data_IF_559189257590
#
_entry.id   IF_559189257590
#
_cell.length_a   1.000
_cell.length_b   1.000
_cell.length_c   1.000
_cell.angle_alpha   90.00
_cell.angle_beta   90.00
_cell.angle_gamma   90.00
#
_symmetry.space_group_name_H-M   'P 1'
#
loop_
_entity.id
_entity.type
_entity.pdbx_description
1 polymer ?
#
# COMPACT_ATOMS: atom_id res chain seq x y z
N UNK A 1 21.76 -10.26 -3.24
CA UNK A 1 20.34 -10.35 -2.51
C UNK A 1 19.40 -9.96 -3.99
N UNK A 2 18.85 -10.78 -4.54
CA UNK A 2 17.37 -10.74 -5.29
C UNK A 2 16.88 -8.90 -5.04
N UNK A 3 17.37 -8.39 -6.29
CA UNK A 3 16.06 -7.01 -6.17
C UNK A 3 14.82 -7.48 -6.40
N UNK A 4 13.88 -6.41 -5.77
CA UNK A 4 12.61 -6.71 -5.95
C UNK A 4 12.16 -6.04 -7.49
N UNK A 5 11.17 -6.37 -7.97
CA UNK A 5 10.31 -6.26 -9.02
C UNK A 5 9.03 -5.03 -9.04
N UNK A 6 8.76 -6.12 -7.59
CA UNK A 6 7.30 -5.21 -7.34
C UNK A 6 7.11 -4.79 -5.68
N UNK A 7 6.94 -3.77 -5.46
CA UNK A 7 6.63 -3.06 -4.01
C UNK A 7 5.03 -2.70 -3.46
N UNK A 8 4.28 -3.63 -2.82
CA UNK A 8 3.15 -3.98 -2.67
C UNK A 8 3.27 -3.27 -0.54
N UNK A 9 2.96 -1.75 -0.63
CA UNK A 9 2.69 -1.17 0.83
C UNK A 9 1.54 -1.10 1.00
N UNK A 10 1.27 -0.85 2.25
CA UNK A 10 0.14 -0.39 3.28
C UNK A 10 0.52 0.21 4.31
N UNK A 11 1.04 1.49 4.04
CA UNK A 11 1.93 2.67 5.09
C UNK A 11 0.93 2.97 6.54
N UNK A 12 1.74 2.92 7.13
CA UNK A 12 0.70 3.50 8.64
C UNK A 12 0.44 5.16 8.69
N UNK A 13 -0.27 5.34 7.90
CA UNK A 13 -0.20 6.91 7.92
C UNK A 13 -0.88 7.47 9.01
N UNK A 14 -0.19 8.20 9.90
CA UNK A 14 -0.79 9.12 10.37
C UNK A 14 -1.54 10.05 11.03
N UNK A 15 -3.02 9.61 10.07
CA UNK A 15 -3.98 10.31 10.06
C UNK A 15 -5.33 10.39 11.32
N UNK A 16 -4.49 12.05 11.44
CA UNK A 16 -5.46 12.34 13.22
C UNK A 16 -6.96 12.69 12.69
N UNK A 17 -7.94 12.39 12.99
CA UNK A 17 -9.32 12.68 12.49
C UNK A 17 -9.80 13.95 13.83
N UNK A 18 -9.05 14.86 13.95
CA UNK A 18 -8.58 15.89 14.82
C UNK A 18 -9.77 16.98 15.13
N UNK A 19 -10.59 16.99 14.24
CA UNK A 19 -11.60 18.15 14.11
C UNK A 19 -13.40 18.12 14.14
N UNK A 20 -13.64 17.13 14.27
CA UNK A 20 -14.72 16.78 14.41
C UNK A 20 -15.63 15.96 15.90
N UNK A 21 -16.25 16.59 16.51
CA UNK A 21 -16.65 17.05 18.14
C UNK A 21 -17.55 15.00 18.23
N UNK A 22 -17.31 14.49 17.48
CA UNK A 22 -17.65 12.95 17.61
C UNK A 22 -16.73 12.25 19.06
N UNK A 23 -17.35 11.71 20.00
CA UNK A 23 -16.80 11.43 21.41
C UNK A 23 -16.39 9.61 20.72
N UNK A 24 -16.21 9.29 19.77
CA UNK A 24 -15.45 8.46 18.91
C UNK A 24 -14.12 8.19 18.65
N UNK A 25 -13.76 7.81 19.23
CA UNK A 25 -12.49 7.31 19.11
C UNK A 25 -11.72 6.05 17.79
N UNK A 26 -11.59 6.84 16.78
CA UNK A 26 -12.24 5.92 15.49
C UNK A 26 -10.75 6.30 14.48
N UNK A 27 -9.44 7.00 15.29
CA UNK A 27 -8.29 6.87 14.34
C UNK A 27 -7.31 5.94 13.91
N UNK A 28 -6.51 6.14 13.06
CA UNK A 28 -5.38 5.18 12.96
C UNK A 28 -4.54 5.04 14.30
N UNK A 29 -4.25 5.64 14.87
CA UNK A 29 -3.32 6.33 15.65
C UNK A 29 -3.43 5.41 17.07
N UNK A 30 -4.75 5.00 16.93
CA UNK A 30 -4.84 4.29 18.38
C UNK A 30 -5.45 2.88 18.57
N UNK A 31 -4.93 2.21 17.20
CA UNK A 31 -4.88 0.53 16.83
C UNK A 31 -3.70 0.07 16.64
N UNK A 32 -2.32 1.17 15.97
CA UNK A 32 -1.55 1.18 15.28
C UNK A 32 -0.17 1.57 15.43
N UNK A 33 0.94 1.23 15.69
CA UNK A 33 2.17 2.54 16.03
C UNK A 33 1.98 2.89 14.20
N UNK A 34 1.83 4.10 14.20
CA UNK A 34 2.35 5.02 13.10
C UNK A 34 3.55 5.81 13.23
N UNK A 35 3.64 5.58 11.72
CA UNK A 35 5.14 6.35 11.41
C UNK A 35 4.78 8.01 10.57
N UNK A 36 5.71 8.97 11.35
CA UNK A 36 5.57 9.86 10.81
C UNK A 36 6.29 9.86 8.91
N UNK A 37 5.70 10.98 8.52
CA UNK A 37 6.02 10.28 6.77
C UNK A 37 7.47 11.00 6.54
N UNK A 38 8.06 11.60 7.17
CA UNK A 38 9.54 11.60 7.09
C UNK A 38 10.47 10.46 7.93
N UNK A 39 9.99 9.41 8.98
CA UNK A 39 10.35 8.56 9.30
C UNK A 39 10.35 7.31 7.88
N UNK A 40 9.08 7.31 7.31
CA UNK A 40 8.94 6.40 5.79
C UNK A 40 9.82 6.76 4.97
N UNK A 41 10.28 8.25 4.42
CA UNK A 41 10.88 8.99 3.43
C UNK A 41 12.37 8.27 3.45
N UNK A 42 12.78 8.14 4.97
CA UNK A 42 14.67 7.73 5.41
C UNK A 42 14.50 6.77 4.87
N UNK A 43 13.42 5.42 4.77
CA UNK A 43 13.29 4.26 4.70
C UNK A 43 14.67 3.74 3.28
N UNK A 44 15.45 3.12 3.08
CA UNK A 44 15.87 2.80 1.92
C UNK A 44 15.51 2.25 1.22
N UNK A 45 14.26 2.39 0.88
CA UNK A 45 13.32 1.42 0.01
C UNK A 45 13.95 1.28 -1.56
N UNK A 46 14.76 2.27 -2.20
CA UNK A 46 15.40 1.99 -3.23
C UNK A 46 16.15 1.04 -3.72
N UNK A 47 16.83 0.93 -2.75
CA UNK A 47 18.64 0.17 -2.74
C UNK A 47 17.92 -1.55 -2.67
N UNK A 48 16.33 -1.67 -2.30
CA UNK A 48 15.79 -3.05 -2.48
C UNK A 48 15.34 -2.88 -3.87
N UNK A 49 14.84 -1.90 -4.57
CA UNK A 49 14.64 -2.40 -6.10
C UNK A 49 15.32 -2.27 -7.00
N UNK A 50 14.69 -3.36 -7.61
CA UNK A 50 15.31 -3.49 -9.33
C UNK A 50 15.25 -2.52 -10.13
N UNK A 51 16.14 -2.24 -11.29
CA UNK A 51 16.08 -0.78 -12.04
C UNK A 51 14.62 -0.77 -12.48
N UNK A 52 13.82 -2.06 -12.86
CA UNK A 52 12.74 -1.98 -13.41
C UNK A 52 11.50 -2.43 -11.79
N UNK A 53 10.74 -1.10 -11.51
CA UNK A 53 10.36 -1.86 -10.31
C UNK A 53 8.44 -1.25 -10.33
N UNK A 54 7.42 -2.24 -10.18
CA UNK A 54 6.53 -1.53 -10.17
C UNK A 54 6.05 -1.46 -8.34
N UNK A 55 5.47 -0.38 -8.16
CA UNK A 55 5.11 -0.01 -6.51
C UNK A 55 3.66 -0.05 -6.37
N UNK A 56 3.07 -0.24 -5.79
CA UNK A 56 1.32 -0.50 -5.46
C UNK A 56 0.82 -0.25 -4.00
N UNK A 57 0.98 1.46 -3.76
CA UNK A 57 0.37 1.94 -2.10
C UNK A 57 -0.28 2.47 -2.13
N UNK A 58 -0.87 1.81 -0.87
CA UNK A 58 -2.47 2.78 -0.44
C UNK A 58 -2.11 3.41 0.28
N UNK A 59 -2.75 4.12 0.11
CA UNK A 59 -2.89 5.40 0.88
C UNK A 59 -4.52 6.12 1.04
N UNK A 60 -4.43 7.53 2.07
CA UNK A 60 -5.68 7.93 2.89
C UNK A 60 -5.99 9.33 1.44
N UNK A 61 -7.38 9.09 1.54
CA UNK A 61 -7.94 9.98 0.32
C UNK A 61 -8.02 11.58 0.90
N UNK A 62 -7.52 11.53 2.02
CA UNK A 62 -7.03 12.94 2.56
C UNK A 62 -5.66 13.32 2.66
N UNK A 63 -4.58 12.34 2.12
CA UNK A 63 -3.24 12.81 2.40
C UNK A 63 -2.76 12.07 0.98
N UNK A 64 -3.46 13.06 -0.29
CA UNK A 64 -2.50 12.85 -1.47
C UNK A 64 -1.29 13.20 -1.85
N UNK A 65 -0.97 14.31 -1.08
CA UNK A 65 0.25 15.04 -1.39
C UNK A 65 1.72 14.42 -0.48
N UNK A 66 0.70 13.39 0.59
CA UNK A 66 2.15 13.17 1.69
C UNK A 66 2.19 11.48 0.90
N UNK A 67 1.38 10.85 0.30
CA UNK A 67 1.17 10.05 -0.43
C UNK A 67 2.26 10.16 -1.84
N UNK A 68 2.41 11.07 -2.27
CA UNK A 68 3.17 11.20 -3.91
C UNK A 68 4.72 11.69 -3.55
N UNK A 69 4.54 12.35 -2.05
CA UNK A 69 6.14 12.66 -1.44
C UNK A 69 6.45 11.19 -1.16
N UNK A 70 5.86 10.18 -0.59
CA UNK A 70 6.35 9.04 -0.32
C UNK A 70 6.87 8.67 -1.65
N UNK A 71 6.13 8.32 -2.42
CA UNK A 71 6.40 7.06 -3.97
C UNK A 71 7.87 7.93 -4.16
N UNK A 72 8.24 9.54 -4.40
CA UNK A 72 8.90 10.20 -4.95
C UNK A 72 10.31 9.70 -3.95
N UNK A 73 10.46 10.04 -2.72
CA UNK A 73 11.60 9.47 -1.96
C UNK A 73 11.30 8.58 -2.05
N UNK A 74 11.12 7.15 -2.45
CA UNK A 74 11.40 6.04 -2.01
C UNK A 74 11.83 5.43 -4.00
N UNK A 75 12.03 6.62 -4.36
CA UNK A 75 12.71 6.95 -6.01
C UNK A 75 11.83 6.41 -7.52
N UNK A 76 9.88 6.47 -6.48
CA UNK A 76 9.30 6.00 -8.17
C UNK A 76 8.53 7.56 -8.49
N UNK A 77 7.94 7.26 -9.53
CA UNK A 77 7.42 8.51 -10.28
C UNK A 77 5.83 7.57 -10.78
N UNK A 78 5.19 8.04 -9.65
CA UNK A 78 3.57 8.16 -9.93
C UNK A 78 3.15 8.13 -10.86
N UNK A 79 2.41 6.91 -11.78
CA UNK A 79 1.54 6.99 -12.97
C UNK A 79 0.30 7.21 -12.63
N UNK A 80 -0.22 6.66 -11.38
CA UNK A 80 -1.89 6.90 -11.69
C UNK A 80 -2.17 6.55 -10.00
N UNK A 81 -2.71 7.67 -9.81
CA UNK A 81 -3.70 7.59 -8.49
C UNK A 81 -4.66 6.49 -7.80
N UNK A 82 -5.38 6.14 -8.95
CA UNK A 82 -6.42 4.86 -8.72
C UNK A 82 -5.89 4.27 -9.25
N UNK A 83 -4.80 3.80 -8.88
CA UNK A 83 -3.73 2.18 -10.32
C UNK A 83 -4.99 1.19 -9.58
N UNK A 84 -5.46 1.10 -8.53
CA UNK A 84 -6.16 -0.04 -7.73
C UNK A 84 -6.92 0.78 -7.20
N UNK A 85 -8.43 0.68 -7.11
CA UNK A 85 -9.32 0.88 -6.03
C UNK A 85 -10.27 -0.49 -5.70
N UNK A 86 -10.39 -0.12 -4.42
CA UNK A 86 -11.40 -1.23 -3.55
C UNK A 86 -12.50 -0.73 -3.18
N UNK A 87 -13.48 -1.45 -4.11
CA UNK A 87 -15.09 -1.10 -3.94
C UNK A 87 -15.50 -2.29 -2.87
N UNK A 88 -15.58 -1.66 -1.56
CA UNK A 88 -15.81 -2.40 -0.08
C UNK A 88 -17.33 -2.83 -0.59
N UNK A 89 -17.81 -4.24 -0.09
CA UNK A 89 -18.62 -4.89 0.38
C UNK A 89 -18.35 -4.88 1.80
N UNK A 90 -20.11 -5.50 2.54
CA UNK A 90 -20.21 -5.80 3.55
C UNK A 90 -19.95 -7.34 3.55
N UNK A 91 -19.45 -7.56 4.92
CA UNK A 91 -20.03 -9.59 5.20
C UNK A 91 -20.96 -9.92 4.17
N UNK A 92 -21.88 -9.68 3.99
CA UNK A 92 -23.04 -9.98 3.32
C UNK A 92 -23.08 -9.31 1.79
N UNK A 93 -22.23 -9.12 1.25
CA UNK A 93 -22.36 -8.86 -0.03
C UNK A 93 -23.06 -7.37 -0.40
N UNK A 94 -23.75 -6.60 -0.03
CA UNK A 94 -23.75 -5.39 0.00
C UNK A 94 -22.83 -4.42 -0.15
N UNK A 95 -23.31 -2.75 -0.55
CA UNK A 95 -22.61 -2.08 -0.67
C UNK A 95 -22.26 -1.37 0.45
N UNK A 96 -21.11 -1.27 1.19
CA UNK A 96 -20.12 -0.87 2.09
C UNK A 96 -20.52 0.65 2.12
N UNK A 97 -21.01 1.19 3.62
CA UNK A 97 -21.58 2.76 3.83
C UNK A 97 -20.62 3.16 5.25
N UNK A 98 -19.54 3.45 4.72
CA UNK A 98 -18.24 4.23 5.47
C UNK A 98 -18.65 5.68 6.23
N UNK A 99 -18.27 5.29 7.49
CA UNK A 99 -18.15 7.39 7.65
C UNK A 99 -17.21 8.23 7.16
N UNK A 100 -17.85 8.72 6.37
CA UNK A 100 -16.78 9.71 6.03
C UNK A 100 -17.45 11.43 6.15
N UNK A 101 -16.61 12.35 5.76
CA UNK A 101 -17.69 13.55 6.67
C UNK A 101 -18.33 14.52 5.20
N UNK A 102 -18.29 14.54 3.89
CA UNK A 102 -19.08 14.53 2.94
C UNK A 102 -20.05 13.43 2.41
N UNK A 103 -19.39 12.90 1.98
CA UNK A 103 -19.41 11.66 1.45
C UNK A 103 -19.24 10.50 2.19
N UNK A 104 -20.09 9.30 2.09
CA UNK A 104 -20.20 7.71 2.55
C UNK A 104 -18.75 7.34 2.06
N UNK A 105 -18.02 6.80 2.98
CA UNK A 105 -17.29 6.10 2.12
C UNK A 105 -16.62 4.55 1.71
N UNK A 106 -17.22 4.21 0.82
CA UNK A 106 -17.40 3.13 0.21
C UNK A 106 -15.98 2.68 -0.41
N UNK A 107 -14.83 3.30 -0.63
CA UNK A 107 -13.66 3.00 -1.73
C UNK A 107 -12.49 3.24 -0.98
N UNK A 108 -11.58 2.47 -1.35
CA UNK A 108 -10.18 2.57 -0.57
C UNK A 108 -9.02 2.77 -2.24
N UNK A 109 -8.47 3.39 -2.06
CA UNK A 109 -7.51 2.92 -3.38
C UNK A 109 -6.20 3.40 -3.40
N UNK A 110 -5.14 2.50 -4.01
CA UNK A 110 -3.69 2.24 -4.09
C UNK A 110 -3.18 2.87 -5.12
N UNK A 111 -2.21 4.20 -5.04
CA UNK A 111 -1.68 4.35 -6.11
C UNK A 111 -0.43 3.53 -6.96
N UNK A 112 -0.19 3.76 -8.33
CA UNK A 112 0.46 2.86 -8.92
C UNK A 112 1.92 3.44 -9.25
N UNK A 113 2.31 3.67 -8.96
CA UNK A 113 4.02 4.00 -9.44
C UNK A 113 5.41 2.74 -9.93
N UNK A 114 6.18 3.54 -10.71
CA UNK A 114 7.27 3.35 -11.77
C UNK A 114 8.55 3.55 -11.60
N UNK A 115 9.47 2.53 -11.11
CA UNK A 115 10.54 2.75 -11.34
C UNK A 115 11.35 1.99 -12.68
N UNK A 116 11.81 2.87 -13.82
CA UNK A 116 12.98 2.55 -14.80
C UNK A 116 11.68 2.00 -16.02
N UNK A 117 11.77 0.69 -16.77
CA UNK A 117 10.72 0.51 -17.53
C UNK A 117 10.08 -0.84 -17.05
N UNK A 118 9.11 -0.62 -17.05
CA UNK A 118 8.04 -1.51 -16.28
C UNK A 118 6.98 -2.40 -17.28
N UNK A 119 7.14 -1.82 -18.54
CA UNK A 119 6.18 -2.55 -19.80
C UNK A 119 6.77 -3.74 -19.52
N UNK A 120 7.98 -4.43 -19.42
CA UNK A 120 8.15 -5.31 -20.13
C UNK A 120 7.72 -6.68 -18.00
N UNK A 121 7.65 -5.65 -17.05
CA UNK A 121 6.90 -6.61 -15.78
C UNK A 121 5.75 -6.90 -16.00
N UNK A 122 4.69 -6.11 -16.89
CA UNK A 122 3.68 -6.40 -17.26
C UNK A 122 3.61 -7.89 -18.28
N UNK A 123 2.49 -8.83 -17.46
CA UNK A 123 2.41 -10.10 -18.08
C UNK A 123 1.18 -10.10 -18.43
N UNK A 124 -0.12 -10.02 -18.04
CA UNK A 124 -1.37 -9.51 -17.98
C UNK A 124 -1.85 -8.20 -17.65
N UNK A 125 -2.21 -7.78 -18.78
CA UNK A 125 -3.13 -6.60 -19.39
C UNK A 125 -4.42 -6.15 -19.55
N UNK A 126 -5.53 -7.49 -18.80
CA UNK A 126 -6.14 -7.58 -18.45
C UNK A 126 -6.80 -7.08 -17.02
N UNK A 127 -6.17 -7.26 -15.88
CA UNK A 127 -5.89 -6.67 -14.96
C UNK A 127 -7.30 -5.68 -14.67
N UNK A 128 -8.10 -5.59 -14.20
CA UNK A 128 -8.84 -4.31 -13.65
C UNK A 128 -8.29 -3.32 -12.67
N UNK A 129 -8.74 -2.28 -12.62
CA UNK A 129 -7.93 -1.53 -11.31
C UNK A 129 -9.09 -1.48 -10.46
N UNK A 130 -10.32 -1.42 -10.42
CA UNK A 130 -11.52 -1.86 -9.41
C UNK A 130 -11.38 -3.27 -9.51
N UNK A 131 -11.31 -3.40 -7.84
CA UNK A 131 -11.48 -5.02 -7.39
C UNK A 131 -13.02 -5.21 -6.38
N UNK A 132 -13.31 -5.96 -6.27
CA UNK A 132 -14.61 -5.54 -4.93
C UNK A 132 -14.54 -6.54 -4.83
N UNK A 133 -15.18 -6.58 -2.88
CA UNK A 133 -14.28 -6.78 -2.16
C UNK A 133 -14.82 -6.92 -1.11
N UNK A 134 -14.67 -7.86 0.34
CA UNK A 134 -15.39 -7.81 1.80
C UNK A 134 -14.75 -6.90 2.55
N UNK A 135 -15.23 -6.40 3.16
CA UNK A 135 -14.51 -5.88 4.32
C UNK A 135 -14.42 -7.51 5.63
N UNK A 136 -12.99 -7.40 5.49
CA UNK A 136 -12.90 -9.00 6.46
C UNK A 136 -12.39 -8.77 8.39
N UNK A 137 -11.73 -7.05 8.16
CA UNK A 137 -11.41 -6.71 9.36
C UNK A 137 -11.03 -5.14 9.06
N UNK A 138 -10.65 -5.16 10.66
CA UNK A 138 -9.99 -3.04 10.64
C UNK A 138 -8.72 -3.16 9.38
N UNK A 139 -8.79 -2.64 8.74
CA UNK A 139 -8.03 -1.96 7.90
C UNK A 139 -7.24 -3.09 7.11
N UNK A 140 -7.61 -4.53 7.40
CA UNK A 140 -7.10 -5.32 6.47
C UNK A 140 -7.37 -5.31 5.04
N UNK A 141 -6.21 -5.20 4.16
CA UNK A 141 -6.58 -5.06 2.52
C UNK A 141 -7.43 -6.72 1.99
N UNK A 142 -8.14 -6.79 0.96
CA UNK A 142 -8.06 -8.16 0.56
C UNK A 142 -7.29 -8.70 -0.25
N UNK A 143 -6.76 -10.06 0.16
CA UNK A 143 -6.07 -10.54 -0.65
C UNK A 143 -6.08 -10.76 -2.26
N UNK A 144 -7.58 -10.30 -2.73
CA UNK A 144 -7.19 -10.01 -4.18
C UNK A 144 -6.76 -8.93 -4.95
N UNK A 145 -6.19 -8.38 -4.23
CA UNK A 145 -4.96 -6.69 -4.97
C UNK A 145 -3.70 -8.12 -4.87
N UNK A 146 -3.45 -8.82 -3.64
CA UNK A 146 -2.23 -9.10 -3.83
C UNK A 146 -2.39 -10.21 -5.30
N UNK A 147 -3.10 -10.91 -5.17
CA UNK A 147 -3.30 -11.79 -6.74
C UNK A 147 -3.53 -11.44 -7.89
N UNK A 148 -4.24 -9.91 -7.75
CA UNK A 148 -3.85 -9.25 -9.00
C UNK A 148 -2.89 -8.87 -9.41
N UNK A 149 -1.96 -8.23 -8.71
CA UNK A 149 -0.51 -7.70 -8.77
C UNK A 149 0.34 -9.40 -9.33
N UNK A 150 0.03 -10.16 -8.60
CA UNK A 150 0.87 -11.79 -9.07
C UNK A 150 0.49 -12.10 -10.58
N UNK A 151 -0.84 -11.99 -10.93
CA UNK A 151 -1.26 -12.23 -12.27
C UNK A 151 -0.30 -11.29 -13.20
N UNK A 152 -0.72 -9.54 -12.61
CA UNK A 152 -0.42 -8.41 -13.68
C UNK A 152 1.12 -8.98 -13.73
N UNK A 153 1.99 -9.39 -12.81
CA UNK A 153 3.57 -9.15 -13.06
C UNK A 153 3.95 -10.54 -13.32
N UNK A 154 3.12 -11.64 -12.85
CA UNK A 154 3.51 -12.82 -13.11
C UNK A 154 4.58 -13.24 -12.18
N UNK A 155 5.86 -14.30 -12.21
CA UNK A 155 6.71 -14.80 -11.30
C UNK A 155 7.71 -13.83 -10.86
N UNK A 156 7.85 -13.06 -10.00
CA UNK A 156 8.83 -12.24 -9.88
C UNK A 156 9.10 -11.87 -8.26
N UNK A 157 10.15 -11.72 -7.70
CA UNK A 157 10.77 -11.30 -6.38
C UNK A 157 9.91 -9.95 -5.94
N UNK A 158 8.94 -10.36 -4.90
CA UNK A 158 7.71 -9.25 -4.67
C UNK A 158 7.87 -9.37 -3.22
N UNK A 159 7.82 -7.47 -2.48
CA UNK A 159 8.02 -7.20 -1.43
C UNK A 159 6.90 -6.55 -0.87
N UNK A 160 6.11 -7.38 0.16
CA UNK A 160 5.14 -6.51 0.67
C UNK A 160 5.36 -5.73 2.20
N UNK A 161 5.50 -4.27 1.86
CA UNK A 161 5.80 -3.52 3.02
C UNK A 161 4.79 -3.11 4.12
N UNK A 162 5.09 -3.19 5.72
CA UNK A 162 4.16 -2.94 6.38
C UNK A 162 3.03 -4.02 6.44
N UNK A 163 3.46 -4.95 6.16
CA UNK A 163 2.46 -6.33 6.20
C UNK A 163 2.03 -6.79 7.57
N UNK A 164 1.00 -7.40 7.75
CA UNK A 164 0.63 -7.95 9.09
C UNK A 164 0.18 -9.73 8.88
N UNK A 165 0.57 -10.31 7.57
CA UNK A 165 0.45 -11.43 7.88
C UNK A 165 1.34 -11.81 6.73
N UNK A 166 2.12 -12.84 7.03
CA UNK A 166 3.22 -13.67 5.95
C UNK A 166 2.03 -14.47 4.61
N UNK A 167 2.32 -13.76 3.67
CA UNK A 167 1.67 -14.41 2.11
C UNK A 167 2.59 -15.06 1.32
N UNK A 168 2.64 -16.43 0.90
CA UNK A 168 3.02 -17.45 -0.13
C UNK A 168 3.97 -16.52 -1.03
N UNK A 169 4.75 -16.42 -1.86
CA UNK A 169 5.69 -16.02 -3.11
C UNK A 169 5.83 -14.83 -2.38
N UNK A 170 5.75 -14.22 -1.39
CA UNK A 170 6.09 -12.15 -1.12
C UNK A 170 7.30 -12.52 0.48
N UNK A 171 8.43 -11.92 0.03
CA UNK A 171 9.19 -11.43 1.39
C UNK A 171 8.09 -9.91 2.05
N UNK A 172 8.73 -10.24 3.09
CA UNK A 172 7.41 -9.13 4.14
C UNK A 172 8.33 -8.18 5.14
N UNK A 173 8.03 -7.32 5.02
CA UNK A 173 8.46 -6.55 6.18
C UNK A 173 7.40 -5.66 6.85
N UNK A 174 7.03 -5.56 8.19
CA UNK A 174 6.06 -5.58 9.20
C UNK A 174 6.39 -5.60 10.81
N UNK A 175 5.92 -4.98 11.47
CA UNK A 175 6.15 -4.82 12.71
C UNK A 175 5.10 -6.35 13.30
N UNK A 176 3.57 -6.85 12.53
CA UNK A 176 2.74 -7.76 12.90
C UNK A 176 3.18 -9.13 12.33
N UNK A 177 4.48 -9.20 11.79
CA UNK A 177 5.55 -10.26 11.16
C UNK A 177 6.42 -10.59 11.75
N UNK A 178 6.62 -12.31 11.46
CA UNK A 178 8.58 -12.52 11.32
C UNK A 178 9.11 -12.27 9.75
N UNK A 179 9.75 -10.99 10.07
CA UNK A 179 10.18 -9.98 8.65
C UNK A 179 11.55 -10.48 8.40
N UNK A 180 11.17 -11.23 6.82
CA UNK A 180 12.14 -11.62 5.67
C UNK A 180 13.37 -10.71 5.70
N UNK A 181 13.00 -9.33 5.98
CA UNK A 181 14.18 -8.37 5.21
C UNK A 181 14.23 -7.52 6.77
N UNK A 182 15.71 -6.84 6.09
CA UNK A 182 15.45 -5.70 7.16
C UNK A 182 16.09 -4.47 6.77
N UNK A 183 15.05 -3.15 6.59
CA UNK A 183 15.19 -2.19 5.78
C UNK A 183 16.01 -1.26 6.36
N UNK A 184 17.01 -0.47 6.15
CA UNK A 184 18.27 0.04 6.31
C UNK A 184 17.57 2.00 5.90
N UNK A 185 18.09 2.75 7.08
CA UNK A 185 17.82 4.18 6.41
C UNK A 185 19.05 4.55 5.75
N UNK A 186 18.89 5.93 4.93
CA UNK A 186 19.22 6.43 4.26
C UNK A 186 20.47 7.31 4.40
N UNK A 187 20.32 7.48 5.64
CA UNK A 187 21.64 8.26 6.56
C UNK A 187 23.03 7.22 6.72
N UNK A 188 22.27 5.69 6.59
CA UNK A 188 23.38 4.71 7.26
C UNK A 188 24.30 4.02 5.29
N UNK A 189 23.81 4.81 4.32
CA UNK A 189 24.28 4.15 3.02
C UNK A 189 24.75 5.19 2.90
N UNK A 190 25.01 6.74 2.69
CA UNK A 190 26.13 7.62 2.41
C UNK A 190 27.29 7.40 3.20
#
# INVERSE_FOLDING_TARGET
MSKYKVIYADPPWAFNNKKTGGSMKSGASQQYDVMSLEDMKQMDVKSLCDDNCLLVMWYVGAMPDEALALARAWGFRVTNMNGFVWDKETKHGKDFFGMGHITRASTESALVAVKGKTSTLIKDRSIRSRIRAKVTGHSAKPNEFRHAIEKLCGDVPRLEMFARTQSPGWEVFGNQVDESIQIGSKEQAA
#
